data_IF_376369813563
#
_entry.id   IF_376369813563
#
_cell.length_a   1.000
_cell.length_b   1.000
_cell.length_c   1.000
_cell.angle_alpha   90.00
_cell.angle_beta   90.00
_cell.angle_gamma   90.00
#
_symmetry.space_group_name_H-M   'P 1'
#
loop_
_entity.id
_entity.type
_entity.pdbx_description
1 polymer ?
#
# COMPACT_ATOMS: atom_id res chain seq x y z
N UNK A 1 2.30 -2.73 15.09
CA UNK A 1 2.68 -1.59 14.18
C UNK A 1 1.64 -0.84 13.25
N UNK A 2 0.50 -0.19 14.42
CA UNK A 2 -0.64 0.12 13.31
C UNK A 2 -0.20 1.73 12.47
N UNK A 3 0.93 2.06 12.39
CA UNK A 3 0.91 3.07 11.49
C UNK A 3 1.98 2.79 10.29
N UNK A 4 2.05 1.03 10.25
CA UNK A 4 2.44 0.29 9.43
C UNK A 4 1.96 -0.31 8.18
N UNK A 5 1.79 -0.09 6.75
CA UNK A 5 1.36 -0.74 6.01
C UNK A 5 2.63 -1.63 5.44
N UNK A 6 2.49 -3.17 5.49
CA UNK A 6 3.18 -4.01 4.71
C UNK A 6 2.81 -4.44 2.96
N UNK A 7 3.86 -4.05 2.27
CA UNK A 7 3.46 -4.10 0.91
C UNK A 7 4.10 -5.39 0.64
N UNK A 8 3.59 -6.37 -0.10
CA UNK A 8 4.00 -7.58 -0.40
C UNK A 8 5.25 -7.26 -1.48
N UNK A 9 5.93 -8.82 -1.88
CA UNK A 9 6.91 -8.66 -3.29
C UNK A 9 7.41 -10.35 -2.68
N UNK A 10 6.87 -11.41 -3.50
CA UNK A 10 7.39 -12.49 -3.01
C UNK A 10 8.79 -13.29 -3.45
N UNK A 11 9.39 -12.44 -4.39
CA UNK A 11 10.64 -12.05 -4.87
C UNK A 11 11.86 -11.62 -3.53
N UNK A 12 11.33 -11.35 -2.23
CA UNK A 12 11.96 -10.75 -1.33
C UNK A 12 12.39 -11.73 -0.55
N UNK A 13 11.48 -12.43 -0.45
CA UNK A 13 11.35 -13.39 1.01
C UNK A 13 12.17 -14.67 0.80
N UNK A 14 12.88 -14.97 1.75
CA UNK A 14 14.24 -15.56 2.24
C UNK A 14 13.73 -17.23 2.64
N UNK A 15 12.00 -17.12 2.69
CA UNK A 15 11.52 -18.51 2.94
C UNK A 15 10.12 -18.62 2.42
N UNK A 16 9.25 -19.56 2.35
CA UNK A 16 7.80 -19.24 1.74
C UNK A 16 6.90 -18.31 1.93
N UNK A 17 6.69 -18.05 1.07
CA UNK A 17 5.78 -16.63 1.01
C UNK A 17 4.57 -16.52 2.14
N UNK A 18 4.16 -17.47 2.42
CA UNK A 18 2.54 -17.78 3.13
C UNK A 18 3.02 -17.57 4.44
N UNK A 19 4.33 -18.22 4.87
CA UNK A 19 5.19 -18.02 6.27
C UNK A 19 5.61 -16.61 6.53
N UNK A 20 6.29 -16.05 5.74
CA UNK A 20 6.60 -15.16 5.82
C UNK A 20 5.11 -13.54 5.84
N UNK A 21 4.44 -13.77 5.83
CA UNK A 21 3.37 -13.52 5.37
C UNK A 21 2.53 -13.59 7.19
N UNK A 22 2.64 -14.44 7.14
CA UNK A 22 2.44 -15.07 9.01
C UNK A 22 3.17 -14.35 9.37
N UNK A 23 4.44 -13.93 9.51
CA UNK A 23 5.19 -13.12 10.49
C UNK A 23 5.07 -11.50 10.48
N UNK A 24 4.76 -11.19 9.07
CA UNK A 24 4.46 -10.10 8.56
C UNK A 24 3.18 -9.39 9.85
N UNK A 25 2.05 -10.86 10.02
CA UNK A 25 0.83 -10.29 10.61
C UNK A 25 1.06 -10.46 12.14
N UNK A 26 2.01 -11.65 12.37
CA UNK A 26 2.52 -11.05 14.18
C UNK A 26 3.01 -9.70 14.50
N UNK A 27 3.53 -8.99 13.55
CA UNK A 27 4.16 -7.49 13.84
C UNK A 27 2.57 -6.54 13.91
N UNK A 28 1.21 -6.91 13.55
CA UNK A 28 0.32 -6.25 14.02
C UNK A 28 0.59 -5.15 13.27
N UNK A 29 0.76 -4.85 11.69
CA UNK A 29 0.73 -3.77 10.61
C UNK A 29 -1.09 -3.39 10.55
N UNK A 30 -1.04 -2.02 10.02
CA UNK A 30 -2.66 -1.59 9.98
C UNK A 30 -2.82 -2.18 9.23
N UNK A 31 -2.31 -3.05 7.73
CA UNK A 31 -3.13 -3.87 6.59
C UNK A 31 -1.38 -4.14 5.77
N UNK A 32 -2.05 -5.01 4.89
CA UNK A 32 -0.87 -6.10 4.21
C UNK A 32 -1.38 -5.53 2.87
N UNK A 33 -0.68 -4.13 1.56
CA UNK A 33 -1.13 -5.18 0.29
C UNK A 33 -0.38 -5.65 -0.75
N UNK A 34 -1.59 -6.73 -0.95
CA UNK A 34 -1.02 -7.79 -1.64
C UNK A 34 -0.33 -7.43 -3.22
N UNK A 35 0.99 -7.00 -3.19
CA UNK A 35 1.44 -6.78 -4.62
C UNK A 35 2.12 -7.66 -5.20
N UNK A 36 1.57 -8.23 -6.43
CA UNK A 36 2.47 -9.38 -6.98
C UNK A 36 1.55 -9.13 -8.82
N UNK A 37 2.83 -8.59 -9.29
CA UNK A 37 1.98 -7.77 -10.58
C UNK A 37 1.99 -8.63 -11.88
N UNK A 38 3.10 -9.90 -11.44
CA UNK A 38 3.43 -10.94 -12.64
C UNK A 38 2.80 -12.07 -12.60
N UNK A 39 1.08 -11.79 -12.17
CA UNK A 39 0.31 -13.51 -12.09
C UNK A 39 -0.85 -12.93 -12.76
N UNK A 40 -1.23 -13.95 -13.34
CA UNK A 40 -2.25 -13.77 -13.81
C UNK A 40 -3.66 -13.27 -12.74
N UNK A 41 -5.00 -13.13 -13.55
CA UNK A 41 -5.25 -12.65 -12.81
C UNK A 41 -6.24 -14.23 -11.83
N UNK A 42 -6.45 -15.06 -12.58
CA UNK A 42 -6.73 -16.65 -12.00
C UNK A 42 -5.14 -16.86 -10.66
N UNK A 43 -4.35 -16.58 -11.04
CA UNK A 43 -3.56 -17.01 -10.32
C UNK A 43 -2.74 -15.91 -8.93
N UNK A 44 -3.11 -14.87 -9.30
CA UNK A 44 -3.96 -13.68 -8.23
C UNK A 44 -4.38 -14.26 -7.46
N UNK A 45 -6.10 -14.57 -7.54
CA UNK A 45 -7.21 -14.66 -6.89
C UNK A 45 -7.24 -15.95 -5.76
N UNK A 46 -5.89 -17.09 -6.40
CA UNK A 46 -5.72 -18.24 -5.28
C UNK A 46 -4.93 -17.51 -4.65
N UNK A 47 -3.94 -16.95 -4.78
CA UNK A 47 -2.92 -16.66 -4.01
C UNK A 47 -3.32 -15.18 -2.77
N UNK A 48 -4.64 -14.71 -3.21
CA UNK A 48 -5.17 -14.05 -2.43
C UNK A 48 -5.87 -14.66 -1.52
N UNK A 49 -6.76 -15.46 -1.56
CA UNK A 49 -7.07 -16.13 -1.00
C UNK A 49 -6.61 -17.08 0.19
N UNK A 50 -5.74 -17.20 0.20
CA UNK A 50 -4.44 -17.82 0.66
C UNK A 50 -4.08 -16.59 1.83
N UNK A 51 -3.75 -15.63 1.20
CA UNK A 51 -3.39 -14.71 2.17
C UNK A 51 -4.38 -13.83 3.11
N UNK A 52 -5.29 -13.99 2.67
CA UNK A 52 -6.97 -13.76 3.22
C UNK A 52 -6.97 -14.61 4.60
N UNK A 53 -6.97 -15.62 4.48
CA UNK A 53 -6.29 -16.69 5.27
C UNK A 53 -5.66 -16.34 6.68
N UNK A 54 -4.68 -16.22 6.52
CA UNK A 54 -3.44 -15.55 6.73
C UNK A 54 -3.89 -14.58 7.52
N UNK A 55 -4.34 -12.81 7.18
CA UNK A 55 -4.51 -11.89 7.79
C UNK A 55 -5.69 -12.11 8.39
N UNK A 56 -6.46 -12.68 8.15
CA UNK A 56 -7.83 -13.08 8.95
C UNK A 56 -7.50 -13.83 10.14
N UNK A 57 -6.55 -14.47 10.22
CA UNK A 57 -6.41 -15.09 11.50
C UNK A 57 -5.88 -13.97 12.49
N UNK A 58 -4.80 -12.95 12.11
CA UNK A 58 -4.48 -12.41 12.98
C UNK A 58 -5.37 -10.78 12.97
N UNK A 59 -6.44 -10.53 12.86
CA UNK A 59 -7.25 -9.80 12.55
C UNK A 59 -6.51 -8.32 11.92
N UNK A 60 -5.92 -8.68 10.62
CA UNK A 60 -4.98 -7.66 9.76
C UNK A 60 -5.70 -7.71 8.29
N UNK A 61 -6.45 -6.66 8.00
CA UNK A 61 -6.57 -5.72 6.91
C UNK A 61 -5.59 -6.21 5.24
N UNK A 62 -6.48 -7.19 4.90
CA UNK A 62 -5.74 -7.57 3.36
C UNK A 62 -6.46 -5.97 2.53
N UNK A 63 -5.17 -5.85 1.62
CA UNK A 63 -5.36 -4.84 0.85
C UNK A 63 -4.95 -5.65 -0.78
N UNK A 64 -6.09 -5.45 -1.91
CA UNK A 64 -5.46 -6.16 -2.84
C UNK A 64 -4.89 -5.07 -3.87
N UNK A 65 -3.74 -5.37 -4.73
CA UNK A 65 -2.88 -3.96 -5.41
C UNK A 65 -3.63 -4.57 -7.22
N UNK A 66 -4.10 -3.27 -8.38
CA UNK A 66 -4.50 -3.64 -8.77
C UNK A 66 -5.53 -4.37 -9.46
N UNK A 67 -5.36 -5.61 -9.22
CA UNK A 67 -6.80 -6.71 -9.86
C UNK A 67 -8.41 -6.19 -9.26
N UNK A 68 -9.11 -5.62 -9.69
CA UNK A 68 -10.04 -4.95 -9.89
C UNK A 68 -10.75 -6.03 -10.16
N UNK A 69 -11.32 -6.51 -10.72
CA UNK A 69 -12.17 -7.89 -11.29
C UNK A 69 -11.76 -8.78 -10.10
N UNK A 70 -10.48 -9.23 -9.78
CA UNK A 70 -10.57 -10.21 -8.45
C UNK A 70 -11.59 -9.32 -6.87
N UNK A 71 -10.94 -8.25 -6.96
CA UNK A 71 -11.75 -7.36 -5.54
C UNK A 71 -12.93 -7.34 -5.63
N UNK A 72 -13.76 -6.99 -6.74
CA UNK A 72 -15.20 -7.81 -7.06
C UNK A 72 -15.33 -8.94 -7.02
N UNK A 73 -15.22 -9.57 -7.09
CA UNK A 73 -15.21 -11.63 -7.18
C UNK A 73 -15.19 -12.43 -6.03
N UNK A 74 -13.99 -11.42 -5.01
CA UNK A 74 -13.53 -12.66 -3.31
C UNK A 74 -14.17 -11.95 -2.51
N UNK A 75 -14.61 -10.49 -2.63
CA UNK A 75 -15.74 -10.26 -1.90
C UNK A 75 -14.41 -9.37 -0.49
N UNK A 76 -13.27 -9.62 -0.80
CA UNK A 76 -11.97 -8.30 -0.41
C UNK A 76 -12.27 -6.70 -0.26
N UNK A 77 -12.87 -6.16 0.31
CA UNK A 77 -13.69 -4.71 0.07
C UNK A 77 -12.26 -4.07 -0.06
N UNK A 78 -11.17 -4.20 -0.30
CA UNK A 78 -9.63 -3.22 -0.20
C UNK A 78 -8.78 -3.44 -1.15
N UNK A 79 -8.85 -2.14 -2.05
CA UNK A 79 -7.56 -2.47 -3.17
C UNK A 79 -7.15 -1.20 -3.21
N UNK A 80 -5.64 -1.13 -4.04
CA UNK A 80 -4.74 -0.33 -3.70
C UNK A 80 -4.64 -0.23 -5.14
N UNK A 81 -4.40 1.25 -5.74
CA UNK A 81 -4.38 1.62 -7.38
C UNK A 81 -3.51 2.17 -7.53
N UNK A 82 -2.84 2.48 -8.91
CA UNK A 82 -1.64 3.59 -9.47
C UNK A 82 -3.17 4.82 -9.46
N UNK A 83 -2.46 6.38 -9.85
CA UNK A 83 -3.82 7.46 -9.82
C UNK A 83 -4.39 7.38 -11.79
N UNK A 84 -3.75 6.59 -12.30
CA UNK A 84 -4.17 6.27 -13.95
C UNK A 84 -4.88 5.00 -13.79
N UNK A 85 -4.88 4.10 -12.96
CA UNK A 85 -6.09 3.04 -12.51
C UNK A 85 -7.24 3.87 -11.72
N UNK A 86 -7.59 4.68 -10.92
CA UNK A 86 -8.29 4.99 -10.06
C UNK A 86 -9.60 5.84 -10.95
N UNK A 87 -8.27 6.32 -12.18
CA UNK A 87 -9.35 7.53 -12.94
C UNK A 87 -9.97 6.34 -13.69
N UNK A 88 -9.55 5.43 -14.39
CA UNK A 88 -9.95 4.48 -15.07
C UNK A 88 -10.99 3.98 -14.84
N UNK A 89 -11.07 3.33 -13.54
CA UNK A 89 -11.55 2.09 -12.70
C UNK A 89 -12.63 3.18 -11.67
N UNK A 90 -12.55 4.61 -11.56
CA UNK A 90 -13.42 5.29 -10.79
C UNK A 90 -15.30 5.32 -10.60
N UNK A 91 -15.97 5.30 -11.83
CA UNK A 91 -16.82 4.82 -12.39
C UNK A 91 -17.14 3.63 -11.78
N UNK A 92 -16.82 2.42 -11.85
CA UNK A 92 -17.07 0.98 -11.41
C UNK A 92 -16.57 0.81 -9.93
N UNK A 93 -15.80 1.51 -9.76
CA UNK A 93 -15.45 1.44 -8.22
C UNK A 93 -16.26 2.05 -6.89
N UNK A 94 -17.00 2.84 -7.10
CA UNK A 94 -18.23 3.63 -6.90
C UNK A 94 -19.26 3.14 -6.53
N UNK A 95 -19.75 1.79 -7.56
CA UNK A 95 -20.91 1.14 -7.38
C UNK A 95 -20.82 -0.35 -6.85
N UNK A 96 -19.32 -0.31 -6.67
CA UNK A 96 -18.67 -1.65 -6.42
C UNK A 96 -18.70 -2.10 -4.99
N UNK A 97 -18.76 -3.49 -4.29
CA UNK A 97 -18.57 -3.51 -2.67
C UNK A 97 -16.78 -3.24 -2.56
N UNK A 98 -16.30 -3.08 -3.31
CA UNK A 98 -15.12 -2.00 -2.60
C UNK A 98 -14.79 -0.61 -1.70
N UNK A 99 -15.33 -1.00 -0.43
CA UNK A 99 -15.71 -0.01 0.66
C UNK A 99 -13.83 0.83 0.76
N UNK A 100 -12.48 0.25 0.30
CA UNK A 100 -11.59 1.01 0.79
C UNK A 100 -10.62 1.03 -0.42
N UNK A 101 -10.27 2.50 -1.53
CA UNK A 101 -9.28 2.74 -1.90
C UNK A 101 -8.41 3.49 -1.90
N UNK A 102 -6.97 2.71 -1.41
CA UNK A 102 -5.79 3.52 -1.96
C UNK A 102 -4.99 4.00 -3.18
N UNK A 103 -4.72 4.70 -3.23
CA UNK A 103 -3.66 5.22 -4.60
C UNK A 103 -2.41 5.51 -4.16
N UNK A 104 -1.61 5.53 -5.00
CA UNK A 104 -0.07 5.49 -5.11
C UNK A 104 0.03 6.97 -6.13
N UNK A 105 0.91 8.09 -5.75
CA UNK A 105 0.57 9.44 -5.96
C UNK A 105 1.96 10.17 -5.95
N UNK A 106 2.39 10.93 -7.00
CA UNK A 106 3.81 11.47 -7.27
C UNK A 106 3.57 13.18 -7.32
N UNK A 107 2.30 13.41 -7.21
CA UNK A 107 2.45 14.77 -7.02
C UNK A 107 1.37 15.70 -5.80
N UNK A 108 1.36 16.48 -5.50
CA UNK A 108 0.54 17.65 -4.85
C UNK A 108 -0.61 17.13 -5.72
N UNK A 109 -0.90 17.59 -6.85
CA UNK A 109 -2.14 17.80 -7.62
C UNK A 109 -2.57 16.46 -7.77
N UNK A 110 -2.26 15.07 -8.33
CA UNK A 110 -2.37 13.50 -7.96
C UNK A 110 -2.96 13.46 -6.44
N UNK A 111 -2.77 14.14 -5.21
CA UNK A 111 -3.17 13.93 -4.32
C UNK A 111 -4.43 14.10 -3.71
N UNK A 112 -4.74 15.53 -4.57
CA UNK A 112 -6.21 16.00 -4.60
C UNK A 112 -6.88 15.31 -5.27
N UNK A 113 -6.35 15.08 -6.62
CA UNK A 113 -7.10 14.37 -7.90
C UNK A 113 -8.06 13.14 -7.07
N UNK A 114 -6.73 12.33 -6.33
CA UNK A 114 -7.01 11.13 -5.82
C UNK A 114 -7.78 10.82 -4.42
N UNK A 115 -8.19 12.39 -3.99
CA UNK A 115 -9.07 12.69 -2.88
C UNK A 115 -10.40 12.81 -3.39
N UNK A 116 -10.57 13.65 -4.84
CA UNK A 116 -11.79 13.95 -4.86
C UNK A 116 -12.28 12.48 -5.74
N UNK A 117 -11.75 11.62 -6.60
CA UNK A 117 -12.20 10.57 -6.63
C UNK A 117 -12.52 9.54 -5.90
N UNK A 118 -12.47 10.02 -4.88
CA UNK A 118 -12.74 8.79 -3.50
C UNK A 118 -11.63 7.86 -2.84
N UNK A 119 -10.79 8.42 -3.06
CA UNK A 119 -9.72 7.35 -2.14
C UNK A 119 -9.69 7.46 -0.78
N UNK A 120 -9.84 6.26 -0.22
CA UNK A 120 -9.58 6.31 1.63
C UNK A 120 -8.37 6.92 2.09
N UNK A 121 -7.70 6.51 1.55
CA UNK A 121 -5.77 6.42 1.60
C UNK A 121 -4.92 6.74 0.49
N UNK A 122 -4.03 7.83 0.37
CA UNK A 122 -2.77 7.60 0.16
C UNK A 122 -1.43 7.38 0.36
N UNK A 123 -0.56 6.48 -0.66
CA UNK A 123 0.88 6.42 -0.45
C UNK A 123 1.78 7.45 -1.19
N UNK A 124 2.25 8.24 -0.69
CA UNK A 124 3.00 9.65 -1.19
C UNK A 124 4.77 9.10 -1.20
N UNK A 125 4.92 9.18 -2.47
CA UNK A 125 6.52 8.73 -2.62
C UNK A 125 7.09 9.11 -4.28
N UNK A 126 8.51 8.26 -3.59
CA UNK A 126 9.16 7.85 -2.91
C UNK A 126 10.08 9.07 -1.98
N UNK A 127 9.61 9.47 -1.04
CA UNK A 127 10.94 9.99 0.42
C UNK A 127 12.09 9.74 0.74
N UNK A 128 12.79 9.13 0.79
CA UNK A 128 14.06 8.48 0.55
C UNK A 128 14.81 7.63 -0.92
N UNK A 129 15.78 7.81 -0.84
CA UNK A 129 16.60 6.88 -1.87
C UNK A 129 15.97 5.67 -2.03
N UNK A 130 15.96 4.70 -2.82
CA UNK A 130 15.71 3.21 -2.75
C UNK A 130 15.83 2.16 -3.92
N UNK A 131 16.49 0.71 -3.24
CA UNK A 131 16.89 0.38 -4.41
C UNK A 131 15.93 -0.07 -5.44
N UNK A 132 14.61 0.33 -5.21
CA UNK A 132 13.20 -0.08 -5.92
C UNK A 132 13.41 1.03 -7.41
N UNK A 133 14.03 2.54 -6.71
CA UNK A 133 14.00 3.53 -7.92
C UNK A 133 15.59 3.92 -8.17
N UNK A 134 16.62 2.81 -8.32
CA UNK A 134 17.75 3.32 -9.02
C UNK A 134 17.69 4.57 -10.01
N UNK A 135 18.31 5.88 -9.46
CA UNK A 135 18.53 6.61 -10.81
C UNK A 135 17.15 7.36 -11.07
N UNK A 136 16.17 7.56 -10.17
CA UNK A 136 15.19 8.44 -9.54
C UNK A 136 15.77 9.23 -8.48
N UNK A 137 15.57 10.73 -8.68
CA UNK A 137 15.60 11.41 -7.19
C UNK A 137 14.13 11.31 -6.47
N UNK A 138 14.66 10.97 -4.98
CA UNK A 138 14.15 10.99 -3.83
C UNK A 138 13.29 11.96 -3.71
N UNK A 139 12.05 12.25 -3.63
CA UNK A 139 10.87 13.68 -3.67
C UNK A 139 11.06 14.64 -2.57
N UNK A 140 11.59 13.79 -1.11
CA UNK A 140 11.69 14.30 0.13
C UNK A 140 10.83 14.83 1.07
N UNK A 141 11.02 15.28 2.36
CA UNK A 141 10.26 15.11 3.35
C UNK A 141 9.38 16.93 2.83
N UNK A 142 9.43 17.72 2.09
CA UNK A 142 8.79 19.05 1.69
C UNK A 142 7.84 18.45 1.07
N UNK A 143 7.83 17.56 0.41
CA UNK A 143 7.07 17.08 -0.70
C UNK A 143 6.18 16.56 -0.19
N UNK A 144 6.44 15.15 1.18
CA UNK A 144 5.22 14.78 2.14
C UNK A 144 4.48 15.47 2.62
N UNK A 145 4.99 17.05 3.18
CA UNK A 145 4.40 18.04 4.33
C UNK A 145 3.50 18.64 3.25
N UNK A 146 3.85 18.61 1.94
CA UNK A 146 2.81 19.46 1.12
C UNK A 146 1.67 18.45 0.64
N UNK A 147 1.93 17.60 0.84
CA UNK A 147 0.44 16.41 0.13
C UNK A 147 -0.34 16.60 1.45
N UNK A 148 0.44 16.62 2.94
CA UNK A 148 -0.20 16.53 3.58
C UNK A 148 -1.14 17.54 4.27
N UNK A 149 -1.07 18.61 3.74
CA UNK A 149 -1.05 19.77 4.14
C UNK A 149 -2.80 20.17 2.84
N UNK A 150 -2.38 19.71 2.05
CA UNK A 150 -3.56 19.53 1.01
C UNK A 150 -4.80 18.77 0.66
N UNK A 151 -4.78 17.91 1.63
CA UNK A 151 -5.27 16.39 1.19
C UNK A 151 -6.48 16.50 2.92
N UNK A 152 -7.10 16.08 2.72
CA UNK A 152 -7.73 15.50 4.27
C UNK A 152 -7.73 14.34 4.26
N UNK A 153 -7.33 13.06 3.46
CA UNK A 153 -7.73 11.77 3.40
C UNK A 153 -6.33 11.16 4.55
N UNK A 154 -6.38 10.07 4.73
CA UNK A 154 -5.20 9.30 5.15
C UNK A 154 -3.66 9.44 4.54
N UNK A 155 -2.89 9.68 4.63
CA UNK A 155 -1.34 9.84 3.95
C UNK A 155 -0.28 8.81 4.18
N UNK A 156 0.39 7.78 3.67
CA UNK A 156 1.26 7.13 4.24
C UNK A 156 2.79 7.12 3.17
N UNK A 157 3.72 7.68 4.19
CA UNK A 157 4.73 7.58 3.34
C UNK A 157 5.70 6.42 2.58
N UNK A 158 6.44 6.18 1.64
CA UNK A 158 6.73 5.06 0.82
C UNK A 158 8.12 5.75 0.20
N UNK A 159 9.16 4.43 0.42
CA UNK A 159 10.44 4.46 -0.31
C UNK A 159 11.46 4.79 0.64
N UNK A 160 12.39 3.73 0.57
CA UNK A 160 13.63 4.44 1.57
C UNK A 160 13.27 4.07 3.19
N UNK A 161 11.62 3.52 3.69
CA UNK A 161 12.22 3.69 5.00
C UNK A 161 11.93 2.13 5.41
N UNK A 162 12.79 1.84 6.78
CA UNK A 162 12.79 1.19 7.66
C UNK A 162 11.80 0.62 8.80
N UNK A 163 12.10 -0.71 8.92
CA UNK A 163 10.84 -1.02 10.10
C UNK A 163 11.75 -0.34 11.24
N UNK A 164 12.92 0.19 11.37
CA UNK A 164 13.38 0.14 12.58
C UNK A 164 14.37 1.42 11.90
N UNK A 165 13.86 2.46 12.80
CA UNK A 165 14.96 3.92 12.49
C UNK A 165 13.70 5.14 12.69
N UNK A 166 14.62 6.42 12.43
CA UNK A 166 14.31 7.55 12.39
C UNK A 166 13.14 8.01 11.47
N UNK A 167 13.48 7.35 10.36
CA UNK A 167 12.71 7.62 8.81
C UNK A 167 10.87 7.67 9.24
N UNK A 168 10.79 6.71 9.90
CA UNK A 168 9.24 6.25 10.51
C UNK A 168 8.33 7.87 11.70
N UNK A 169 8.92 8.14 12.32
CA UNK A 169 9.28 8.97 12.91
C UNK A 169 9.01 11.05 12.30
N UNK A 170 10.30 10.66 11.19
CA UNK A 170 10.47 11.85 10.29
C UNK A 170 9.05 12.26 9.25
N UNK A 171 8.62 10.81 8.87
CA UNK A 171 7.12 11.22 8.19
C UNK A 171 5.67 11.57 8.99
N UNK A 172 6.30 11.39 9.98
CA UNK A 172 4.87 11.32 11.13
C UNK A 172 4.80 12.82 11.34
N UNK A 173 6.38 13.20 11.67
CA UNK A 173 6.41 14.94 12.09
C UNK A 173 5.71 15.72 10.94
N UNK A 174 5.96 14.85 9.53
CA UNK A 174 5.39 16.14 8.43
C UNK A 174 4.11 15.93 8.12
N UNK A 175 2.86 14.82 9.24
CA UNK A 175 1.91 14.92 8.91
C UNK A 175 1.18 13.69 8.44
N UNK A 176 1.97 12.62 8.22
CA UNK A 176 1.44 12.00 7.59
C UNK A 176 1.46 10.34 8.64
N UNK A 177 0.12 9.90 8.33
CA UNK A 177 -0.52 8.65 9.38
C UNK A 177 0.71 7.79 9.62
N UNK A 178 1.56 7.32 8.75
CA UNK A 178 2.78 6.18 8.62
C UNK A 178 3.03 6.02 7.61
N UNK A 179 3.80 4.71 7.20
CA UNK A 179 4.63 4.47 6.55
C UNK A 179 3.97 3.12 5.51
N UNK A 180 4.25 2.79 4.63
CA UNK A 180 4.36 1.62 3.63
C UNK A 180 5.57 1.38 3.74
N UNK A 181 6.28 -0.40 4.14
CA UNK A 181 7.08 -0.91 3.68
C UNK A 181 7.11 -2.18 3.07
N UNK A 182 8.01 -1.84 1.92
CA UNK A 182 8.04 -3.32 1.51
C UNK A 182 9.26 -4.55 1.50
N UNK A 183 10.57 -3.80 0.95
CA UNK A 183 11.56 -5.27 1.24
C UNK A 183 12.02 -5.23 2.91
N UNK A 184 11.84 -3.91 3.85
CA UNK A 184 12.30 -4.88 5.21
C UNK A 184 11.28 -5.28 6.36
N UNK A 185 9.62 -5.62 5.16
CA UNK A 185 8.57 -6.54 5.45
C UNK A 185 8.85 -7.75 5.28
N UNK A 186 9.27 -7.75 3.69
CA UNK A 186 9.70 -9.04 3.38
C UNK A 186 10.74 -9.78 3.71
N UNK A 187 11.97 -9.20 4.65
CA UNK A 187 12.83 -9.97 4.92
C UNK A 187 12.77 -9.91 6.32
N UNK A 188 12.07 -9.35 7.54
CA UNK A 188 11.49 -9.59 8.67
C UNK A 188 11.43 -11.23 9.63
#
# INVERSE_FOLDING_TARGET
MQDVIAITNRRLCDRPFLEQIERVCKLYPAAVILREKDLSDAEYAALAADVYSVCKKYNVRLILHTYVAVAEKTGINAIHLSIDNLRKYHSQLKDSNVAIKGCSIHSVQEAIEAAELGASYITAGHIYSTDCKRGVPPRGLEFLKAVCENVNIQVYAIGGINIDGSRRQEVQECGAKGSCIMSGMMKA
#
